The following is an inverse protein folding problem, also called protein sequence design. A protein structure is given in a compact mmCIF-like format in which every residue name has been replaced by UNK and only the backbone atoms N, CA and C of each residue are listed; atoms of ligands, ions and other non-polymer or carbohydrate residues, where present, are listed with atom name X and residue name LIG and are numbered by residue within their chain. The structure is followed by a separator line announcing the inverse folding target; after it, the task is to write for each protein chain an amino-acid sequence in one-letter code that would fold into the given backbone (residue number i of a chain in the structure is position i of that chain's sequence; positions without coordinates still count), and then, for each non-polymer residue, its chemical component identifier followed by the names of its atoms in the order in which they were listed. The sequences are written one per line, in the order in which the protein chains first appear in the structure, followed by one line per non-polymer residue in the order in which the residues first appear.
data_IF_224520443102
#
_entry.id   IF_224520443102
#
_cell.length_a   1.000
_cell.length_b   1.000
_cell.length_c   1.000
_cell.angle_alpha   90.00
_cell.angle_beta   90.00
_cell.angle_gamma   90.00
#
_symmetry.space_group_name_H-M   'P 1'
#
loop_
_entity.id
_entity.type
_entity.pdbx_description
1 polymer ?
#
# COMPACT_ATOMS: atom_id res chain seq x y z
N UNK A 1 2.01 32.29 -33.55
CA UNK A 1 0.77 32.17 -33.82
C UNK A 1 -0.28 30.93 -34.33
N UNK A 2 -0.18 30.68 -35.52
CA UNK A 2 -1.23 29.54 -35.90
C UNK A 2 -0.60 28.30 -35.04
N UNK A 3 0.70 28.22 -34.86
CA UNK A 3 1.10 26.95 -34.56
C UNK A 3 0.82 26.79 -32.84
N UNK A 4 0.71 27.62 -32.11
CA UNK A 4 -0.49 27.32 -31.33
C UNK A 4 -0.96 26.90 -30.87
N UNK A 5 -2.11 28.00 -31.91
CA UNK A 5 -3.74 27.40 -32.28
C UNK A 5 -3.84 25.87 -32.31
N UNK A 6 -2.87 24.71 -33.03
CA UNK A 6 -2.84 23.77 -33.12
C UNK A 6 -2.35 23.09 -31.87
N UNK A 7 -1.63 22.94 -31.35
CA UNK A 7 -0.85 22.65 -30.17
C UNK A 7 -1.79 22.25 -29.12
N UNK A 8 -3.07 23.32 -28.76
CA UNK A 8 -3.93 23.79 -28.14
C UNK A 8 -5.11 22.67 -28.55
N UNK A 9 -5.66 22.51 -29.58
CA UNK A 9 -6.46 21.61 -30.03
C UNK A 9 -6.28 20.03 -29.86
N UNK A 10 -4.85 19.58 -29.93
CA UNK A 10 -4.43 18.33 -29.78
C UNK A 10 -4.01 18.17 -28.41
N UNK A 11 -4.17 19.25 -27.39
CA UNK A 11 -4.13 18.61 -25.82
C UNK A 11 -5.26 17.80 -25.73
N UNK A 12 -4.83 16.53 -25.27
CA UNK A 12 -6.03 15.84 -24.68
C UNK A 12 -6.71 16.48 -23.79
N UNK A 13 -8.22 16.44 -23.80
CA UNK A 13 -9.04 17.14 -23.19
C UNK A 13 -8.97 16.82 -21.71
N UNK A 14 -9.14 18.05 -21.07
CA UNK A 14 -8.76 17.84 -19.49
C UNK A 14 -10.01 17.05 -18.94
N UNK A 15 -10.31 15.83 -18.15
CA UNK A 15 -11.22 15.22 -17.62
C UNK A 15 -12.45 16.07 -17.00
N UNK A 16 -13.29 16.34 -17.65
CA UNK A 16 -14.87 17.12 -17.42
C UNK A 16 -15.10 17.36 -15.43
N UNK A 17 -14.44 17.64 -14.79
CA UNK A 17 -14.73 18.00 -13.33
C UNK A 17 -16.21 17.48 -13.13
N UNK A 18 -16.65 17.06 -12.48
CA UNK A 18 -18.02 16.98 -12.07
C UNK A 18 -18.16 18.58 -10.88
N UNK A 19 -19.13 18.79 -11.29
CA UNK A 19 -19.71 20.18 -10.57
C UNK A 19 -19.74 19.91 -8.82
N UNK A 20 -18.77 20.71 -8.17
CA UNK A 20 -18.82 20.78 -6.85
C UNK A 20 -19.86 19.89 -5.47
N UNK A 21 -20.89 20.02 -6.31
CA UNK A 21 -22.33 19.55 -5.26
C UNK A 21 -22.00 18.26 -5.65
N UNK A 22 -22.19 17.93 -7.18
CA UNK A 22 -22.19 15.84 -7.35
C UNK A 22 -21.06 15.23 -6.55
N UNK A 23 -19.88 16.24 -6.18
CA UNK A 23 -18.84 15.67 -5.85
C UNK A 23 -18.86 15.26 -4.43
N UNK A 24 -19.51 16.37 -3.66
CA UNK A 24 -19.76 16.19 -2.03
C UNK A 24 -20.46 15.22 -1.76
N UNK A 25 -21.93 15.06 -2.66
CA UNK A 25 -22.67 13.72 -2.51
C UNK A 25 -22.00 12.45 -3.11
N UNK A 26 -21.38 12.41 -4.10
CA UNK A 26 -20.92 10.81 -3.97
C UNK A 26 -20.16 10.61 -2.82
N UNK A 27 -18.94 11.73 -2.16
CA UNK A 27 -18.37 11.85 -0.97
C UNK A 27 -19.35 11.20 0.05
N UNK A 28 -20.41 11.62 0.36
CA UNK A 28 -21.62 11.51 1.43
C UNK A 28 -21.91 9.85 1.08
N UNK A 29 -22.28 9.66 0.13
CA UNK A 29 -22.97 8.28 -0.45
C UNK A 29 -21.86 7.32 -0.19
N UNK A 30 -20.44 7.48 -0.76
CA UNK A 30 -19.57 6.82 -0.40
C UNK A 30 -19.51 6.46 1.41
N UNK A 31 -19.50 7.45 2.18
CA UNK A 31 -18.93 7.29 3.61
C UNK A 31 -20.57 6.29 4.23
N UNK A 32 -21.73 6.96 3.77
CA UNK A 32 -23.27 6.16 4.10
C UNK A 32 -22.67 4.74 4.07
N UNK A 33 -22.22 4.48 2.71
CA UNK A 33 -22.44 2.82 2.29
C UNK A 33 -21.19 2.14 3.02
N UNK A 34 -20.06 2.56 3.33
CA UNK A 34 -19.06 2.12 3.75
C UNK A 34 -19.53 2.23 5.42
N UNK A 35 -20.33 2.99 6.61
CA UNK A 35 -21.25 3.03 7.45
C UNK A 35 -21.96 1.90 7.53
N UNK A 36 -22.86 1.85 6.65
CA UNK A 36 -23.76 1.11 6.84
C UNK A 36 -23.52 -0.85 6.53
N UNK A 37 -22.42 -0.72 5.50
CA UNK A 37 -21.12 -2.04 5.90
C UNK A 37 -20.85 -2.22 7.47
N UNK A 38 -20.20 -1.24 7.87
CA UNK A 38 -19.67 -1.51 9.32
C UNK A 38 -21.01 -2.10 10.39
N UNK A 39 -22.13 -0.90 10.11
CA UNK A 39 -23.07 -1.33 11.15
C UNK A 39 -23.89 -2.31 10.55
N UNK A 40 -24.06 -2.94 9.62
CA UNK A 40 -24.18 -4.12 8.98
C UNK A 40 -23.61 -5.68 9.40
N UNK A 41 -21.96 -4.84 9.50
CA UNK A 41 -21.43 -6.30 10.27
C UNK A 41 -21.36 -6.54 11.55
N UNK A 42 -21.88 -6.08 12.47
CA UNK A 42 -22.02 -5.41 13.73
C UNK A 42 -23.53 -6.17 14.28
N UNK A 43 -24.60 -5.45 13.45
CA UNK A 43 -26.25 -6.15 13.74
C UNK A 43 -26.05 -7.35 13.09
N UNK A 44 -25.67 -8.09 12.47
CA UNK A 44 -25.73 -9.28 11.69
C UNK A 44 -25.02 -10.61 12.07
N UNK A 45 -24.27 -10.02 13.40
CA UNK A 45 -22.92 -10.62 14.21
C UNK A 45 -23.58 -12.35 14.26
N UNK A 46 -24.76 -12.19 14.92
CA UNK A 46 -25.62 -13.56 15.95
C UNK A 46 -26.49 -13.97 14.27
N UNK A 47 -26.79 -13.34 13.93
CA UNK A 47 -27.86 -13.91 12.67
C UNK A 47 -27.20 -14.79 11.59
N UNK A 48 -26.30 -14.45 11.29
CA UNK A 48 -25.29 -15.38 10.00
C UNK A 48 -23.67 -15.62 10.24
N UNK A 49 -23.51 -17.06 9.59
CA UNK A 49 -22.38 -17.54 9.47
C UNK A 49 -21.36 -16.31 9.18
N UNK A 50 -20.11 -16.48 9.12
CA UNK A 50 -18.88 -15.38 8.95
C UNK A 50 -18.87 -15.77 7.74
N UNK A 51 -18.70 -16.59 7.04
CA UNK A 51 -18.12 -16.90 5.12
C UNK A 51 -19.31 -15.41 4.64
N UNK A 52 -20.70 -15.95 4.74
CA UNK A 52 -21.47 -15.42 4.29
C UNK A 52 -21.23 -13.21 4.04
N UNK A 53 -21.26 -13.34 5.22
CA UNK A 53 -20.78 -12.10 5.77
C UNK A 53 -19.74 -11.32 5.64
N UNK A 54 -18.72 -11.91 5.37
CA UNK A 54 -17.24 -11.67 4.81
C UNK A 54 -17.65 -11.18 3.10
N UNK A 55 -18.27 -12.20 2.31
CA UNK A 55 -18.76 -11.90 1.06
C UNK A 55 -19.58 -10.81 1.07
N UNK A 56 -20.37 -10.40 1.35
CA UNK A 56 -21.53 -9.50 1.42
C UNK A 56 -20.86 -8.16 1.86
N UNK A 57 -19.75 -8.23 3.14
CA UNK A 57 -18.88 -7.08 3.17
C UNK A 57 -17.94 -6.50 2.06
N UNK A 58 -17.03 -7.72 1.38
CA UNK A 58 -16.72 -7.48 0.20
C UNK A 58 -17.37 -6.90 -1.29
N UNK A 59 -18.72 -7.61 -1.20
CA UNK A 59 -19.11 -6.82 -2.02
C UNK A 59 -19.41 -5.12 -2.10
N UNK A 60 -20.21 -4.86 -0.73
CA UNK A 60 -20.68 -3.49 -0.76
C UNK A 60 -19.15 -2.62 -0.77
N UNK A 61 -17.83 -3.44 -0.02
CA UNK A 61 -16.92 -2.63 -0.14
C UNK A 61 -16.44 -2.23 -1.79
N UNK A 62 -16.55 -3.31 -2.68
CA UNK A 62 -16.28 -2.66 -4.02
C UNK A 62 -17.11 -1.66 -4.76
N UNK A 63 -18.43 -2.07 -4.46
CA UNK A 63 -18.96 -0.87 -4.66
C UNK A 63 -19.05 0.01 -4.34
N UNK A 64 -18.29 0.35 -3.07
CA UNK A 64 -18.19 1.89 -2.30
C UNK A 64 -16.64 2.37 -3.21
N UNK A 65 -16.23 1.28 -3.56
CA UNK A 65 -14.79 1.84 -4.19
C UNK A 65 -15.10 2.03 -5.70
N UNK A 66 -15.98 1.44 -6.33
CA UNK A 66 -16.75 2.11 -7.78
C UNK A 66 -17.07 3.39 -7.69
N UNK A 67 -18.14 3.79 -6.58
CA UNK A 67 -18.65 5.08 -6.04
C UNK A 67 -17.26 6.22 -5.98
N UNK A 68 -16.29 5.57 -4.82
CA UNK A 68 -15.26 6.43 -4.82
C UNK A 68 -14.16 6.82 -6.08
N UNK A 69 -13.97 5.71 -7.12
CA UNK A 69 -13.66 6.36 -7.96
C UNK A 69 -13.78 6.85 -9.46
N UNK A 70 -15.12 6.83 -9.41
CA UNK A 70 -15.97 7.90 -9.64
C UNK A 70 -16.27 9.13 -9.60
N UNK A 71 -15.61 9.63 -8.38
CA UNK A 71 -15.06 11.19 -7.51
C UNK A 71 -14.22 11.90 -8.65
N UNK A 72 -14.50 13.35 -8.71
CA UNK A 72 -13.31 13.85 -9.50
C UNK A 72 -12.26 13.41 -8.90
N UNK A 73 -11.70 13.51 -7.14
CA UNK A 73 -10.64 12.93 -6.61
C UNK A 73 -9.90 11.55 -7.30
N UNK A 74 -11.16 10.37 -7.56
CA UNK A 74 -11.04 9.45 -8.26
C UNK A 74 -10.39 9.07 -9.14
N UNK A 75 -11.25 9.87 -10.07
CA UNK A 75 -10.56 10.14 -11.71
C UNK A 75 -9.22 10.33 -11.56
N UNK A 76 -8.84 11.55 -10.71
CA UNK A 76 -7.59 12.14 -10.63
C UNK A 76 -6.39 11.30 -9.61
N UNK A 77 -7.00 10.36 -9.01
CA UNK A 77 -6.03 9.26 -8.95
C UNK A 77 -5.38 8.35 -9.52
N UNK A 78 -6.73 7.85 -10.62
CA UNK A 78 -6.60 6.97 -11.70
C UNK A 78 -5.83 6.86 -12.86
N UNK A 79 -5.66 8.75 -13.26
CA UNK A 79 -4.62 9.04 -13.74
C UNK A 79 -3.16 9.65 -13.16
N UNK A 80 -3.09 9.69 -11.89
CA UNK A 80 -1.64 9.43 -11.58
C UNK A 80 -1.37 8.18 -11.99
N UNK A 81 -2.24 6.72 -11.30
CA UNK A 81 -1.56 5.66 -11.98
C UNK A 81 -1.16 5.16 -13.27
N UNK A 82 -2.15 5.45 -13.88
CA UNK A 82 -1.68 5.74 -15.49
C UNK A 82 -0.08 6.08 -15.64
N UNK A 83 -0.30 7.11 -15.11
CA UNK A 83 1.16 8.32 -15.42
C UNK A 83 2.24 7.49 -14.40
N UNK A 84 2.43 6.97 -13.20
CA UNK A 84 2.71 6.18 -12.31
C UNK A 84 3.73 5.31 -13.17
N UNK A 85 2.86 4.13 -14.08
CA UNK A 85 3.16 3.35 -14.79
C UNK A 85 3.68 3.69 -15.92
N UNK A 86 3.27 4.62 -16.87
CA UNK A 86 4.46 5.85 -17.42
C UNK A 86 5.85 6.09 -16.91
N UNK A 87 5.95 5.86 -15.75
CA UNK A 87 7.64 6.58 -14.80
C UNK A 87 8.19 5.38 -14.63
N UNK A 88 7.26 4.27 -14.30
CA UNK A 88 7.69 2.65 -13.69
C UNK A 88 8.65 1.91 -14.85
N UNK A 89 7.92 2.43 -15.88
CA UNK A 89 8.60 1.69 -17.38
C UNK A 89 9.78 2.59 -17.82
N UNK A 90 10.29 3.41 -17.17
CA UNK A 90 11.97 3.85 -17.04
C UNK A 90 12.56 4.17 -15.98
N UNK A 91 12.22 3.01 -14.98
CA UNK A 91 13.12 2.52 -14.10
C UNK A 91 13.88 1.45 -14.82
N UNK A 92 15.07 1.65 -15.32
CA UNK A 92 15.90 0.33 -15.60
C UNK A 92 16.59 -0.06 -14.43
N UNK A 93 15.68 -1.10 -14.05
CA UNK A 93 15.86 -2.17 -12.95
C UNK A 93 17.26 -2.63 -13.04
N UNK A 94 18.14 -2.67 -11.74
CA UNK A 94 19.48 -3.01 -11.92
C UNK A 94 19.76 -4.10 -12.55
N UNK A 95 20.55 -5.10 -13.49
CA UNK A 95 20.71 -6.08 -14.08
C UNK A 95 21.24 -7.40 -12.80
N UNK A 96 20.50 -8.70 -13.08
CA UNK A 96 20.59 -9.43 -12.06
C UNK A 96 22.25 -9.55 -11.42
N UNK A 97 23.11 -9.63 -11.98
CA UNK A 97 24.82 -10.07 -11.44
C UNK A 97 24.50 -8.65 -10.33
N UNK A 98 24.47 -7.47 -10.83
CA UNK A 98 24.60 -6.04 -9.81
C UNK A 98 23.67 -6.55 -8.59
N UNK A 99 22.71 -6.97 -8.51
CA UNK A 99 21.91 -7.09 -7.41
C UNK A 99 22.36 -7.97 -6.47
N UNK A 100 22.69 -9.38 -7.32
CA UNK A 100 23.10 -10.18 -6.32
C UNK A 100 24.75 -10.06 -5.80
N UNK A 101 25.74 -9.27 -6.36
CA UNK A 101 26.66 -8.90 -5.71
C UNK A 101 26.60 -8.00 -4.99
N UNK A 102 25.27 -7.10 -4.64
CA UNK A 102 25.07 -6.31 -3.39
C UNK A 102 24.56 -6.88 -2.00
N UNK A 103 23.72 -8.08 -2.57
CA UNK A 103 22.90 -8.80 -1.76
C UNK A 103 24.29 -9.69 -1.16
N UNK A 104 25.20 -10.36 -1.83
CA UNK A 104 25.99 -11.34 -0.85
C UNK A 104 26.85 -10.35 -0.44
N UNK A 105 27.06 -9.85 -0.46
CA UNK A 105 27.87 -8.77 0.08
C UNK A 105 27.58 -8.19 1.29
N UNK A 106 26.00 -7.43 1.29
CA UNK A 106 25.45 -7.51 2.15
C UNK A 106 25.14 -8.89 3.79
N UNK A 107 24.79 -9.91 2.80
CA UNK A 107 25.02 -10.97 3.22
C UNK A 107 25.91 -11.72 4.61
N UNK A 108 26.80 -11.27 3.73
CA UNK A 108 28.33 -11.62 4.26
C UNK A 108 28.87 -10.62 5.30
N UNK A 109 28.38 -9.38 5.47
CA UNK A 109 28.10 -8.22 6.38
C UNK A 109 27.66 -8.80 7.82
N UNK A 110 26.32 -9.07 7.50
CA UNK A 110 25.63 -9.64 8.42
C UNK A 110 25.83 -10.61 9.46
N UNK A 111 26.47 -11.77 8.24
CA UNK A 111 27.12 -13.04 8.84
C UNK A 111 28.14 -12.54 9.84
N UNK A 112 28.79 -11.59 9.00
CA UNK A 112 30.27 -11.64 10.17
C UNK A 112 29.74 -10.68 10.92
N UNK A 113 28.90 -9.79 11.16
CA UNK A 113 28.36 -9.22 12.86
C UNK A 113 27.59 -10.09 13.46
N UNK A 114 26.88 -11.08 13.05
CA UNK A 114 26.04 -11.59 13.75
C UNK A 114 26.62 -12.88 15.00
N UNK A 115 28.46 -13.10 13.91
CA UNK A 115 28.90 -14.26 14.22
C UNK A 115 29.61 -13.80 15.28
N UNK A 116 30.34 -11.99 15.61
CA UNK A 116 30.92 -11.74 16.70
C UNK A 116 29.62 -11.35 17.69
N UNK A 117 28.50 -10.92 17.69
CA UNK A 117 27.79 -10.68 18.55
C UNK A 117 27.22 -11.86 19.41
N UNK A 118 27.12 -12.93 18.56
CA UNK A 118 26.90 -13.97 19.34
C UNK A 118 27.74 -14.89 19.93
N UNK A 119 28.99 -15.07 19.42
CA UNK A 119 30.41 -14.91 19.87
C UNK A 119 30.81 -14.17 21.59
N UNK A 120 30.62 -12.81 21.69
CA UNK A 120 30.46 -12.04 22.93
C UNK A 120 29.73 -12.16 23.52
N UNK A 121 28.32 -12.36 23.01
CA UNK A 121 27.22 -12.45 24.17
C UNK A 121 27.49 -13.81 24.59
N UNK A 122 27.84 -15.48 24.14
CA UNK A 122 28.16 -16.18 24.69
C UNK A 122 29.33 -16.25 25.70
N UNK A 123 30.59 -15.32 25.67
CA UNK A 123 31.31 -15.16 26.86
C UNK A 123 31.02 -14.81 27.92
N UNK A 124 29.80 -13.40 27.82
CA UNK A 124 29.66 -12.97 28.44
C UNK A 124 28.23 -13.30 29.58
N UNK A 125 27.53 -14.58 28.74
CA UNK A 125 27.10 -15.75 29.44
C UNK A 125 27.73 -16.48 30.10
N UNK A 126 28.83 -17.24 29.52
CA UNK A 126 29.85 -17.68 30.24
C UNK A 126 30.25 -17.64 31.56
N UNK A 127 30.86 -16.06 31.48
CA UNK A 127 31.40 -15.48 32.72
C UNK A 127 29.98 -15.04 34.24
N UNK A 128 29.19 -14.45 33.61
CA UNK A 128 28.48 -14.61 34.43
C UNK A 128 27.47 -15.61 35.33
N UNK A 129 27.31 -16.72 34.05
CA UNK A 129 27.26 -18.07 34.99
C UNK A 129 28.13 -18.35 36.02
N UNK A 130 29.49 -18.63 35.34
CA UNK A 130 30.40 -18.89 36.26
C UNK A 130 30.92 -17.68 37.55
N UNK A 131 30.56 -16.85 37.68
CA UNK A 131 30.80 -16.25 38.47
C UNK A 131 29.72 -16.40 39.85
N UNK A 132 27.94 -16.39 39.04
CA UNK A 132 27.00 -17.17 39.90
C UNK A 132 27.30 -18.38 40.20
N UNK A 133 27.50 -19.62 39.47
CA UNK A 133 28.10 -21.02 40.21
C UNK A 133 28.90 -20.71 41.26
N UNK A 134 29.79 -19.78 41.11
CA UNK A 134 31.38 -19.60 41.92
C UNK A 134 30.24 -19.42 43.97
N UNK A 135 29.23 -18.82 43.93
CA UNK A 135 28.48 -18.21 45.09
C UNK A 135 27.53 -19.37 45.51
N UNK A 136 27.54 -20.30 45.66
CA UNK A 136 27.03 -21.91 45.85
C UNK A 136 28.25 -23.00 46.21
#
# INVERSE_FOLDING_TARGET
MALEIEKKKNAPEAPIEKAKGLNIFLWLLTVLIIAATAFGNIYFQDQYATPIRVVAIVVLLLISLGVAASTNQGRKALGFFKDARTELRKIVWPTRPETTQTTLMVVGITVFVSLILWGLDSIIVSIITFLTDWRF
#
